data_IF_880697733987
#
_entry.id   IF_880697733987
#
_cell.length_a   1.000
_cell.length_b   1.000
_cell.length_c   1.000
_cell.angle_alpha   90.00
_cell.angle_beta   90.00
_cell.angle_gamma   90.00
#
_symmetry.space_group_name_H-M   'P 1'
#
loop_
_entity.id
_entity.type
_entity.pdbx_description
1 polymer ?
#
# COMPACT_ATOMS: atom_id res chain seq x y z
N UNK A 1 -8.82 -23.76 -13.83
CA UNK A 1 -8.77 -22.64 -13.65
C UNK A 1 -9.23 -22.79 -12.19
N UNK A 2 -8.55 -22.12 -11.61
CA UNK A 2 -8.50 -20.93 -10.40
C UNK A 2 -9.30 -20.16 -10.62
N UNK A 3 -10.40 -19.65 -9.78
CA UNK A 3 -11.21 -18.96 -10.30
C UNK A 3 -11.19 -17.47 -8.85
N UNK A 4 -10.17 -16.42 -8.85
CA UNK A 4 -9.68 -15.80 -8.09
C UNK A 4 -10.71 -15.34 -7.57
N UNK A 5 -11.63 -14.77 -8.46
CA UNK A 5 -12.90 -14.51 -7.56
C UNK A 5 -13.78 -15.11 -6.62
N UNK A 6 -13.54 -16.18 -6.86
CA UNK A 6 -14.22 -17.36 -5.03
C UNK A 6 -13.76 -16.81 -4.07
N UNK A 7 -12.71 -16.48 -4.23
CA UNK A 7 -12.07 -15.61 -2.77
C UNK A 7 -11.71 -14.84 -2.18
N UNK A 8 -12.52 -13.65 -3.13
CA UNK A 8 -12.34 -12.29 -3.33
C UNK A 8 -13.71 -11.32 -2.62
N UNK A 9 -13.76 -10.30 -1.63
CA UNK A 9 -14.66 -9.18 -1.17
C UNK A 9 -14.93 -8.32 -2.20
N UNK A 10 -16.05 -7.99 -2.80
CA UNK A 10 -16.27 -6.41 -3.74
C UNK A 10 -16.41 -5.68 -2.05
N UNK A 11 -15.72 -4.55 -2.60
CA UNK A 11 -15.55 -3.42 -1.95
C UNK A 11 -16.67 -2.12 -2.01
N UNK A 12 -16.23 -2.09 -3.58
CA UNK A 12 -16.61 -0.66 -4.63
C UNK A 12 -16.56 -0.81 -5.74
N UNK A 13 -16.58 -0.12 -6.51
CA UNK A 13 -16.22 0.66 -7.92
C UNK A 13 -15.72 2.06 -7.81
N UNK A 14 -14.08 2.20 -7.89
CA UNK A 14 -13.67 2.86 -8.14
C UNK A 14 -13.03 3.50 -9.61
N UNK A 15 -13.61 4.58 -10.37
CA UNK A 15 -13.37 4.64 -11.76
C UNK A 15 -13.68 3.79 -12.89
N UNK A 16 -14.69 3.24 -12.78
CA UNK A 16 -15.41 2.22 -13.27
C UNK A 16 -14.70 0.72 -13.00
N UNK A 17 -14.13 0.84 -12.12
CA UNK A 17 -13.45 -0.67 -11.88
C UNK A 17 -14.10 -1.16 -10.20
N UNK A 18 -13.89 -2.54 -10.77
CA UNK A 18 -14.13 -3.71 -8.84
C UNK A 18 -13.13 -3.15 -8.63
N UNK A 19 -12.97 -3.37 -7.24
CA UNK A 19 -11.98 -2.96 -6.20
C UNK A 19 -12.52 -4.21 -5.25
N UNK A 20 -11.26 -5.12 -5.27
CA UNK A 20 -12.23 -6.33 -4.33
C UNK A 20 -10.91 -6.49 -3.76
N UNK A 21 -10.87 -7.27 -2.24
CA UNK A 21 -10.13 -7.98 -1.41
C UNK A 21 -9.99 -9.49 -1.29
N UNK A 22 -8.74 -9.78 -1.70
CA UNK A 22 -8.33 -11.38 -1.53
C UNK A 22 -8.52 -11.36 -0.04
N UNK A 23 -9.29 -13.06 0.38
CA UNK A 23 -9.60 -13.35 1.61
C UNK A 23 -7.77 -13.42 2.73
N UNK A 24 -6.88 -13.64 1.88
CA UNK A 24 -5.38 -13.51 2.09
C UNK A 24 -5.31 -12.00 2.83
N UNK A 25 -5.85 -11.23 2.40
CA UNK A 25 -5.30 -9.96 2.86
C UNK A 25 -6.31 -9.89 4.10
N UNK A 26 -7.11 -9.87 3.84
CA UNK A 26 -7.54 -9.94 5.63
C UNK A 26 -6.84 -10.79 6.68
N UNK A 27 -6.41 -12.11 6.39
CA UNK A 27 -5.73 -12.80 7.38
C UNK A 27 -4.35 -12.12 7.61
N UNK A 28 -3.74 -11.33 6.34
CA UNK A 28 -2.95 -10.44 6.55
C UNK A 28 -2.77 -9.69 7.48
N UNK A 29 -3.90 -8.73 7.64
CA UNK A 29 -4.04 -7.71 8.37
C UNK A 29 -4.12 -8.61 9.61
N UNK A 30 -5.16 -9.37 9.99
CA UNK A 30 -5.52 -9.85 11.49
C UNK A 30 -4.37 -10.14 11.97
N UNK A 31 -3.21 -10.98 10.90
CA UNK A 31 -1.57 -11.52 11.65
C UNK A 31 -1.05 -10.23 11.96
N UNK A 32 -0.60 -9.00 11.30
CA UNK A 32 0.09 -7.77 11.70
C UNK A 32 -0.53 -7.25 12.61
N UNK A 33 -2.45 -6.99 12.73
CA UNK A 33 -2.50 -6.34 14.37
C UNK A 33 -2.63 -7.03 15.53
N UNK A 34 -2.67 -8.43 15.10
CA UNK A 34 -1.52 -9.83 16.52
C UNK A 34 -0.48 -9.47 16.94
N UNK A 35 0.61 -9.48 15.69
CA UNK A 35 1.87 -8.96 16.02
C UNK A 35 2.09 -8.38 16.70
N UNK A 36 1.26 -7.53 17.11
CA UNK A 36 1.49 -6.15 18.09
C UNK A 36 0.34 -5.99 18.82
N UNK A 37 -0.11 -6.26 20.29
CA UNK A 37 -0.66 -6.60 20.88
C UNK A 37 -1.47 -5.33 21.17
N UNK A 38 -2.53 -4.86 20.91
CA UNK A 38 -3.36 -3.40 20.69
C UNK A 38 -3.31 -2.73 19.83
N UNK A 39 -3.49 -0.96 20.29
CA UNK A 39 -3.69 -0.59 19.19
C UNK A 39 -1.94 -0.64 18.44
N UNK A 40 -1.55 -0.47 18.71
CA UNK A 40 -0.02 -0.41 18.24
C UNK A 40 -0.56 -1.12 16.37
N UNK A 41 -0.82 -2.62 17.04
CA UNK A 41 -0.58 -3.27 15.75
C UNK A 41 -1.90 -3.11 15.04
N UNK A 42 -2.80 -2.57 15.13
CA UNK A 42 -4.14 -2.20 14.65
C UNK A 42 -4.20 -0.88 13.38
N UNK A 43 -3.12 -0.23 14.05
CA UNK A 43 -2.88 0.82 13.24
C UNK A 43 -1.62 0.56 12.03
N UNK A 44 -0.63 0.06 12.30
CA UNK A 44 0.21 -0.78 11.66
C UNK A 44 -0.41 -1.69 10.63
N UNK A 45 -1.64 -2.28 10.90
CA UNK A 45 -2.26 -3.12 9.77
C UNK A 45 -2.66 -2.10 9.08
N UNK A 46 -3.73 -1.01 9.79
CA UNK A 46 -4.38 0.21 8.55
C UNK A 46 -2.99 0.98 7.90
N UNK A 47 -2.16 1.06 8.38
CA UNK A 47 -1.47 1.80 7.81
C UNK A 47 -0.57 0.89 6.24
N UNK A 48 -0.72 -0.62 6.47
CA UNK A 48 -0.10 -1.29 5.50
C UNK A 48 -1.17 -0.88 4.37
N UNK A 49 -2.23 -1.51 4.92
CA UNK A 49 -3.34 -1.09 3.63
C UNK A 49 -3.21 -0.06 3.39
N UNK A 50 -3.38 0.87 3.97
CA UNK A 50 -2.92 2.03 2.95
C UNK A 50 -2.11 2.07 1.97
N UNK A 51 -1.05 1.97 2.74
CA UNK A 51 0.76 1.80 1.86
C UNK A 51 0.38 0.89 0.14
N UNK A 52 -0.77 -0.14 0.78
CA UNK A 52 -0.92 -1.40 -0.31
C UNK A 52 -2.07 -0.45 -1.37
N UNK A 53 -3.07 0.45 -0.83
CA UNK A 53 -4.07 1.07 -1.63
C UNK A 53 -3.26 1.71 -2.41
N UNK A 54 -2.39 2.82 -1.68
CA UNK A 54 -1.49 3.82 -2.67
C UNK A 54 -1.19 3.02 -3.32
N UNK A 55 -0.63 2.38 -3.32
CA UNK A 55 0.69 1.24 -4.63
C UNK A 55 -0.51 0.88 -5.87
N UNK A 56 -1.11 0.84 -5.58
CA UNK A 56 -2.54 0.15 -6.69
C UNK A 56 -3.03 1.35 -7.62
N UNK A 57 -3.36 2.19 -6.50
CA UNK A 57 -3.54 3.63 -7.09
C UNK A 57 -2.11 4.06 -8.10
N UNK A 58 -1.24 3.60 -7.82
CA UNK A 58 0.22 4.61 -8.76
C UNK A 58 -0.07 4.19 -10.25
N UNK A 59 -0.53 2.31 -9.94
CA UNK A 59 -0.61 1.80 -11.38
C UNK A 59 -2.07 2.14 -12.31
N UNK A 60 -3.08 2.20 -11.00
CA UNK A 60 -4.24 2.24 -11.82
C UNK A 60 -3.84 3.58 -12.82
N UNK A 61 -3.79 4.92 -11.69
CA UNK A 61 -3.59 6.49 -12.54
C UNK A 61 -2.41 6.62 -13.47
N UNK A 62 -1.40 5.79 -13.39
CA UNK A 62 -0.59 5.61 -14.95
C UNK A 62 -1.31 5.01 -16.04
N UNK A 63 -1.72 3.67 -15.60
CA UNK A 63 -2.53 2.91 -17.26
C UNK A 63 -4.02 4.32 -16.99
N UNK A 64 -4.37 4.89 -16.23
CA UNK A 64 -5.24 5.55 -17.69
C UNK A 64 -4.98 6.88 -17.68
N UNK A 65 -3.33 7.56 -17.67
CA UNK A 65 -2.86 8.55 -18.10
C UNK A 65 -2.48 7.93 -19.53
N UNK A 66 -2.32 6.58 -19.29
CA UNK A 66 -1.90 5.94 -21.21
C UNK A 66 -2.87 5.63 -21.89
N UNK A 67 -4.56 6.37 -21.64
CA UNK A 67 -5.42 5.83 -22.11
C UNK A 67 -5.88 4.26 -22.08
N UNK A 68 -5.43 3.39 -20.98
CA UNK A 68 -6.02 2.58 -21.24
C UNK A 68 -7.41 2.45 -20.32
N UNK A 69 -7.83 1.20 -20.40
CA UNK A 69 -9.45 0.51 -19.65
C UNK A 69 -9.00 0.70 -18.21
N UNK A 70 -9.61 0.71 -17.27
CA UNK A 70 -9.33 0.60 -15.82
C UNK A 70 -10.50 -1.11 -15.74
N UNK A 71 -9.53 -1.72 -15.02
CA UNK A 71 -9.84 -3.74 -14.72
C UNK A 71 -10.34 -3.48 -13.74
N UNK A 72 -10.67 -4.76 -13.34
CA UNK A 72 -10.93 -5.23 -11.90
C UNK A 72 -10.00 -5.31 -11.22
N UNK A 73 -9.47 -5.24 -9.91
CA UNK A 73 -8.36 -4.82 -9.13
C UNK A 73 -8.52 -5.85 -7.73
N UNK A 74 -8.11 -6.92 -7.73
CA UNK A 74 -7.77 -7.83 -6.43
C UNK A 74 -7.33 -7.50 -5.67
N UNK A 75 -6.97 -7.09 -4.69
CA UNK A 75 -5.87 -6.46 -3.72
C UNK A 75 -5.50 -7.91 -3.15
N UNK A 76 -3.84 -8.47 -2.88
CA UNK A 76 -3.23 -8.95 -2.01
C UNK A 76 -2.42 -8.47 -1.67
N UNK A 77 -2.08 -8.95 -0.05
CA UNK A 77 -1.19 -8.74 0.79
C UNK A 77 0.37 -8.19 0.10
N UNK A 78 0.90 -8.85 -0.80
CA UNK A 78 1.79 -8.17 -1.54
C UNK A 78 1.68 -7.57 -2.83
N UNK A 79 0.75 -7.07 -3.37
CA UNK A 79 0.28 -6.22 -4.41
C UNK A 79 -1.27 -6.67 -4.56
N UNK A 80 -1.56 -6.92 -5.95
CA UNK A 80 -2.89 -7.27 -7.14
C UNK A 80 -2.67 -7.83 -8.00
N UNK A 81 -3.77 -8.69 -8.09
CA UNK A 81 -3.85 -9.73 -9.31
C UNK A 81 -4.94 -8.81 -9.91
N UNK A 82 -3.91 -8.67 -11.62
CA UNK A 82 -5.09 -7.98 -12.49
C UNK A 82 -5.51 -9.07 -13.53
N UNK A 83 -6.36 -9.15 -13.92
CA UNK A 83 -6.74 -9.82 -15.35
C UNK A 83 -6.81 -8.87 -16.23
N UNK A 84 -5.49 -8.13 -16.28
CA UNK A 84 -4.85 -7.41 -17.17
C UNK A 84 -4.97 -7.75 -18.39
N UNK A 85 -4.46 -7.54 -19.75
CA UNK A 85 -3.99 -7.15 -20.88
C UNK A 85 -3.57 -6.30 -21.11
N UNK A 86 -2.11 -6.65 -20.92
CA UNK A 86 -0.59 -5.41 -20.79
C UNK A 86 -0.97 -5.09 -22.49
N UNK A 87 -0.61 -3.76 -22.42
CA UNK A 87 -0.33 -3.21 -23.81
C UNK A 87 0.89 -3.68 -24.39
N UNK A 88 0.88 -3.93 -25.63
CA UNK A 88 1.76 -4.79 -26.54
C UNK A 88 2.78 -3.37 -26.68
N UNK A 89 2.82 -2.36 -26.39
CA UNK A 89 4.28 -1.75 -26.16
C UNK A 89 4.85 -1.78 -24.91
N UNK A 90 6.39 -2.17 -24.88
CA UNK A 90 6.71 -2.35 -23.59
C UNK A 90 7.15 -0.97 -22.49
N UNK A 91 7.60 0.08 -23.60
CA UNK A 91 7.55 1.26 -22.75
C UNK A 91 6.21 1.24 -21.85
N UNK A 92 5.36 1.59 -22.19
CA UNK A 92 3.42 1.46 -21.38
C UNK A 92 3.54 0.82 -20.81
N UNK A 93 3.73 -0.50 -20.58
CA UNK A 93 3.94 -1.71 -19.57
C UNK A 93 4.85 -1.38 -18.66
N UNK A 94 6.52 -1.15 -18.97
CA UNK A 94 7.44 -0.46 -17.61
C UNK A 94 6.86 0.74 -16.87
N UNK A 95 6.49 1.73 -17.40
CA UNK A 95 5.50 2.59 -16.90
C UNK A 95 4.09 2.53 -15.99
N UNK A 96 3.55 1.57 -16.39
CA UNK A 96 2.50 1.07 -15.73
C UNK A 96 2.83 -0.02 -14.39
N UNK A 97 4.35 -0.30 -14.40
CA UNK A 97 4.76 -1.18 -13.80
C UNK A 97 5.48 -0.17 -12.28
N UNK A 98 6.20 0.76 -12.74
CA UNK A 98 6.53 1.80 -12.16
C UNK A 98 5.81 2.63 -11.30
N UNK A 99 4.35 2.71 -11.87
CA UNK A 99 3.41 3.83 -11.54
C UNK A 99 3.27 3.27 -9.63
N UNK A 100 2.96 2.20 -9.66
CA UNK A 100 2.96 2.19 -8.10
C UNK A 100 4.16 2.34 -6.87
N UNK A 101 5.20 1.89 -7.32
CA UNK A 101 6.40 1.87 -6.55
C UNK A 101 6.65 3.30 -6.16
N UNK A 102 6.32 4.36 -7.69
CA UNK A 102 6.56 5.69 -7.93
C UNK A 102 5.28 6.73 -6.77
N UNK A 103 4.54 6.13 -6.90
CA UNK A 103 3.50 6.58 -5.90
C UNK A 103 3.74 6.46 -4.47
N UNK A 104 3.94 5.36 -4.21
CA UNK A 104 4.42 5.44 -2.50
C UNK A 104 5.88 5.93 -2.43
N UNK A 105 6.79 6.22 -2.72
CA UNK A 105 8.40 6.60 -3.07
C UNK A 105 7.48 8.05 -2.99
N UNK A 106 6.56 8.57 -3.71
CA UNK A 106 6.10 9.95 -3.25
C UNK A 106 5.44 10.31 -2.25
N UNK A 107 4.69 9.19 -1.48
CA UNK A 107 3.77 9.21 -0.39
C UNK A 107 5.48 9.17 0.79
N UNK A 108 6.61 8.69 0.99
CA UNK A 108 7.61 8.87 1.69
C UNK A 108 8.05 10.35 1.69
N UNK A 109 8.24 10.82 0.10
CA UNK A 109 8.55 12.04 -0.05
C UNK A 109 7.72 13.26 0.94
N UNK A 110 6.81 12.93 0.84
CA UNK A 110 5.86 14.00 1.32
C UNK A 110 5.73 13.96 3.16
N UNK A 111 6.12 12.51 3.31
CA UNK A 111 6.01 12.32 5.16
C UNK A 111 7.40 13.06 5.82
N UNK A 112 8.32 12.84 5.14
CA UNK A 112 9.68 12.97 5.18
C UNK A 112 9.49 14.41 5.84
N UNK A 113 9.00 15.46 5.50
CA UNK A 113 9.32 16.95 6.18
C UNK A 113 8.04 16.90 7.46
N UNK A 114 7.09 16.40 7.01
CA UNK A 114 6.57 16.20 8.39
C UNK A 114 6.59 15.59 9.38
N UNK A 115 7.46 14.46 9.26
CA UNK A 115 8.31 13.99 10.55
C UNK A 115 9.79 14.78 10.81
N UNK A 116 10.10 15.55 9.80
CA UNK A 116 11.16 16.14 10.19
C UNK A 116 10.49 17.39 11.11
N UNK A 117 9.70 17.79 10.71
CA UNK A 117 8.96 19.18 11.46
C UNK A 117 9.03 18.48 13.03
N UNK A 118 8.25 17.16 13.21
CA UNK A 118 7.51 16.74 14.05
C UNK A 118 9.21 16.21 14.88
N UNK A 119 9.93 16.30 14.66
CA UNK A 119 11.27 16.02 15.53
C UNK A 119 11.35 14.12 15.30
N UNK A 120 11.23 13.92 14.43
CA UNK A 120 10.95 12.60 14.46
C UNK A 120 11.83 11.68 13.06
N UNK A 121 12.83 12.54 12.71
CA UNK A 121 14.03 11.84 11.27
C UNK A 121 15.34 11.11 12.25
N UNK A 122 14.53 10.09 13.39
CA UNK A 122 15.67 9.30 13.74
C UNK A 122 16.27 8.23 12.93
N UNK A 123 17.71 7.89 13.30
CA UNK A 123 18.49 6.77 12.07
C UNK A 123 17.47 5.50 12.15
N UNK A 124 16.53 5.09 13.00
CA UNK A 124 15.57 3.76 13.32
C UNK A 124 14.48 3.85 12.49
N UNK A 125 14.34 5.36 11.94
CA UNK A 125 13.15 5.19 10.74
C UNK A 125 13.30 4.56 9.37
N UNK A 126 14.75 4.73 9.01
CA UNK A 126 15.26 3.61 7.91
C UNK A 126 15.10 2.39 7.85
N UNK A 127 15.56 1.81 9.56
CA UNK A 127 14.61 0.26 9.33
C UNK A 127 13.84 -0.20 9.18
N UNK A 128 13.25 -0.82 7.97
CA UNK A 128 11.83 -1.08 7.92
C UNK A 128 11.36 -2.15 8.82
N UNK A 129 12.18 -3.01 9.31
CA UNK A 129 11.93 -4.06 10.18
C UNK A 129 11.45 -3.52 11.82
N UNK A 130 12.40 -2.16 12.10
CA UNK A 130 12.01 -1.64 13.18
C UNK A 130 10.83 -0.43 13.84
N UNK A 131 9.86 -1.35 13.59
CA UNK A 131 8.72 -0.73 13.92
C UNK A 131 8.09 0.02 14.95
N UNK A 132 8.60 -0.39 16.09
CA UNK A 132 8.85 0.04 17.56
C UNK A 132 9.55 1.42 17.64
N UNK A 133 10.11 1.32 17.00
CA UNK A 133 10.76 2.95 17.11
C UNK A 133 9.79 3.92 16.99
N UNK A 134 8.94 3.76 16.08
CA UNK A 134 8.21 4.94 14.89
C UNK A 134 6.61 5.22 16.28
N UNK A 135 6.55 3.97 17.13
CA UNK A 135 5.31 3.82 18.17
C UNK A 135 5.63 4.98 19.61
N UNK A 136 5.09 6.10 20.00
CA UNK A 136 5.20 6.92 21.12
C UNK A 136 4.03 7.24 21.57
N UNK A 137 2.71 6.00 21.30
CA UNK A 137 1.48 6.15 21.91
C UNK A 137 0.16 6.94 20.75
N UNK A 138 -0.85 6.35 21.16
CA UNK A 138 -1.85 6.57 20.20
C UNK A 138 -2.59 7.71 19.77
N UNK A 139 -2.13 8.97 21.02
CA UNK A 139 -2.50 10.64 21.55
C UNK A 139 -1.44 10.85 20.73
N UNK A 140 -0.13 10.51 20.08
CA UNK A 140 0.58 11.33 18.98
C UNK A 140 0.64 11.09 17.58
N UNK A 141 0.76 12.26 17.12
CA UNK A 141 0.47 12.05 15.35
C UNK A 141 1.53 11.44 14.81
N UNK A 142 3.05 11.75 15.52
CA UNK A 142 4.03 11.38 15.21
C UNK A 142 4.01 9.68 14.64
N UNK A 143 3.61 9.42 15.62
CA UNK A 143 3.58 7.66 15.56
C UNK A 143 2.87 7.38 14.01
N UNK A 144 1.30 7.75 13.86
CA UNK A 144 0.62 7.42 12.87
C UNK A 144 1.29 7.72 11.01
N UNK A 145 1.91 9.21 11.31
CA UNK A 145 2.92 9.26 9.94
C UNK A 145 4.52 8.20 9.85
N UNK A 146 4.86 7.96 11.29
CA UNK A 146 6.18 7.03 11.18
C UNK A 146 5.43 5.60 10.51
N UNK A 147 4.22 5.25 10.83
CA UNK A 147 3.76 4.56 11.18
C UNK A 147 3.34 4.06 9.24
N UNK A 148 3.08 5.11 8.83
CA UNK A 148 2.37 5.36 7.27
C UNK A 148 3.94 5.15 6.52
N UNK A 149 4.74 6.12 7.38
CA UNK A 149 6.18 6.08 6.37
C UNK A 149 6.77 4.61 6.09
N UNK A 150 6.90 3.94 7.21
CA UNK A 150 7.47 2.75 7.16
C UNK A 150 6.79 1.43 6.23
N UNK A 151 5.49 1.62 6.28
CA UNK A 151 4.31 1.31 5.56
C UNK A 151 4.37 1.41 3.96
N UNK A 152 4.62 2.60 3.60
CA UNK A 152 5.08 2.76 2.20
C UNK A 152 6.52 2.16 1.75
N UNK A 153 7.73 2.73 2.89
CA UNK A 153 8.62 2.49 2.96
C UNK A 153 9.07 1.10 2.36
N UNK A 154 8.21 0.13 3.44
CA UNK A 154 8.68 -1.30 3.30
C UNK A 154 7.97 -2.06 1.81
N UNK A 155 7.13 -1.44 1.15
CA UNK A 155 6.27 -1.62 0.10
C UNK A 155 7.32 -1.46 -1.34
N UNK A 156 8.11 -0.23 -0.96
CA UNK A 156 9.01 0.26 -2.05
C UNK A 156 10.31 -0.72 -2.08
N UNK A 157 10.50 -1.81 -1.20
CA UNK A 157 11.94 -2.50 -0.73
C UNK A 157 11.46 -4.35 -1.51
N UNK A 158 9.86 -4.55 -1.56
CA UNK A 158 9.07 -5.31 -2.05
C UNK A 158 9.47 -5.68 -3.49
#
# INVERSE_FOLDING_TARGET
HWDHRSWSLGVGELLGSQVRFHLSMLFFLVAVALSWLGWPGVLLALAMLAAVVVHEAGHALTRWSLGGEMEDVVIWPTGSLRVATLPNRPIETTLILFGGPALNLTACLLLLPTLFLLGRLEEEIWNPLEVASVWHGPADPASFAGLLFKANYWILLI
#
